data_IF_790307598379
#
_entry.id   IF_790307598379
#
_cell.length_a   1.000
_cell.length_b   1.000
_cell.length_c   1.000
_cell.angle_alpha   90.00
_cell.angle_beta   90.00
_cell.angle_gamma   90.00
#
_symmetry.space_group_name_H-M   'P 1'
#
loop_
_entity.id
_entity.type
_entity.pdbx_description
1 polymer ?
#
# COMPACT_ATOMS: atom_id res chain seq x y z
N UNK A 1 1.96 -12.68 -7.67
CA UNK A 1 2.73 -12.19 -9.10
C UNK A 1 3.25 -10.38 -9.14
N UNK A 2 4.10 -10.18 -9.63
CA UNK A 2 4.22 -8.69 -9.80
C UNK A 2 3.96 -7.89 -11.33
N UNK A 3 3.07 -6.97 -11.44
CA UNK A 3 2.71 -6.23 -12.51
C UNK A 3 3.68 -5.15 -12.74
N UNK A 4 4.69 -4.86 -13.26
CA UNK A 4 5.34 -3.72 -13.85
C UNK A 4 4.54 -3.32 -14.96
N UNK A 5 3.87 -2.53 -15.07
CA UNK A 5 3.40 -1.70 -16.52
C UNK A 5 4.23 -0.45 -16.56
N UNK A 6 4.97 0.08 -17.50
CA UNK A 6 5.58 1.54 -17.37
C UNK A 6 4.06 2.51 -17.85
N UNK A 7 2.83 2.44 -17.96
CA UNK A 7 2.14 3.60 -17.86
C UNK A 7 1.21 3.70 -16.52
N UNK A 8 1.67 3.24 -15.92
CA UNK A 8 1.69 2.93 -14.20
C UNK A 8 2.65 3.61 -13.56
N UNK A 9 2.28 4.52 -12.57
CA UNK A 9 2.82 5.06 -11.69
C UNK A 9 3.38 4.37 -10.18
N UNK A 10 2.81 2.98 -10.23
CA UNK A 10 2.80 2.17 -9.67
C UNK A 10 3.24 0.78 -9.60
N UNK A 11 3.97 0.11 -8.86
CA UNK A 11 4.31 -1.51 -9.72
C UNK A 11 3.65 -2.33 -8.36
N UNK A 12 2.79 -3.18 -8.53
CA UNK A 12 2.24 -3.63 -8.27
C UNK A 12 2.24 -5.31 -7.76
N UNK A 13 2.20 -5.40 -6.78
CA UNK A 13 2.72 -7.28 -6.19
C UNK A 13 0.79 -7.66 -6.15
N UNK A 14 0.41 -8.44 -6.74
CA UNK A 14 -0.92 -8.78 -6.73
C UNK A 14 -1.18 -10.62 -6.58
N UNK A 15 -1.99 -11.00 -6.46
CA UNK A 15 -2.41 -12.72 -6.76
C UNK A 15 -2.70 -12.47 -8.07
N UNK A 16 -2.16 -13.95 -8.32
CA UNK A 16 -2.20 -14.31 -10.11
C UNK A 16 -3.57 -14.84 -10.14
N UNK A 17 -4.06 -15.42 -8.92
CA UNK A 17 -5.66 -15.41 -9.11
C UNK A 17 -6.44 -14.64 -8.28
N UNK A 18 -7.70 -14.26 -8.74
CA UNK A 18 -8.67 -12.95 -7.76
C UNK A 18 -9.10 -13.93 -6.39
N UNK A 19 -8.81 -13.32 -5.47
CA UNK A 19 -8.80 -14.17 -3.81
C UNK A 19 -10.21 -13.70 -3.32
N UNK A 20 -10.77 -12.78 -3.93
CA UNK A 20 -12.24 -12.13 -3.63
C UNK A 20 -13.32 -11.82 -4.61
N UNK A 21 -14.43 -12.64 -4.49
CA UNK A 21 -15.06 -12.09 -5.43
C UNK A 21 -15.48 -10.32 -5.66
N UNK A 22 -16.89 -10.17 -6.39
CA UNK A 22 -17.25 -8.66 -6.94
C UNK A 22 -17.44 -8.16 -5.45
N UNK A 23 -17.33 -6.72 -4.60
CA UNK A 23 -17.68 -6.41 -3.06
C UNK A 23 -18.95 -5.87 -3.50
N UNK A 24 -20.11 -6.39 -2.60
CA UNK A 24 -21.08 -5.84 -2.07
C UNK A 24 -21.10 -4.60 -1.70
N UNK A 25 -22.24 -3.96 -1.02
CA UNK A 25 -22.26 -2.85 0.11
C UNK A 25 -21.86 -3.37 1.43
N UNK A 26 -22.11 -4.51 1.90
CA UNK A 26 -21.70 -4.77 3.46
C UNK A 26 -20.51 -5.51 3.40
N UNK A 27 -19.59 -5.71 2.24
CA UNK A 27 -18.01 -6.10 2.06
C UNK A 27 -17.35 -5.32 1.77
N UNK A 28 -17.91 -4.06 1.29
CA UNK A 28 -17.25 -2.50 1.22
C UNK A 28 -17.20 -1.39 2.57
N UNK A 29 -18.33 -2.12 3.25
CA UNK A 29 -18.62 -1.27 4.58
C UNK A 29 -17.20 -1.92 5.57
N UNK A 30 -17.41 -3.34 5.80
CA UNK A 30 -16.21 -4.08 6.55
C UNK A 30 -15.13 -3.98 5.83
N UNK A 31 -14.75 -3.38 4.73
CA UNK A 31 -13.37 -3.19 3.93
C UNK A 31 -12.77 -1.65 4.59
N UNK A 32 -13.66 -0.89 4.82
CA UNK A 32 -13.54 0.40 5.29
C UNK A 32 -13.07 0.01 6.59
N UNK A 33 -13.36 -0.67 7.36
CA UNK A 33 -13.45 -0.67 8.95
C UNK A 33 -12.11 -1.39 8.92
N UNK A 34 -11.77 -2.39 8.62
CA UNK A 34 -10.52 -3.16 8.58
C UNK A 34 -9.49 -3.25 7.93
N UNK A 35 -9.39 -3.15 6.30
CA UNK A 35 -8.08 -2.58 5.47
C UNK A 35 -7.80 -1.65 5.75
N UNK A 36 -6.16 -1.98 5.86
CA UNK A 36 -5.38 -0.75 5.70
C UNK A 36 -4.49 -1.03 4.73
N UNK A 37 -2.95 -0.50 5.13
CA UNK A 37 -1.72 -0.70 4.78
C UNK A 37 -0.68 -0.37 6.02
N UNK A 38 0.70 -1.19 5.51
CA UNK A 38 1.33 -0.44 6.05
C UNK A 38 1.99 -0.08 5.00
N UNK A 39 2.77 1.74 5.56
CA UNK A 39 3.57 2.20 4.65
C UNK A 39 5.54 2.30 5.12
N UNK A 40 5.51 1.95 3.84
CA UNK A 40 7.27 1.68 4.11
C UNK A 40 8.15 2.88 3.04
N UNK A 41 8.59 3.63 4.13
CA UNK A 41 9.64 4.72 3.01
C UNK A 41 10.82 4.48 2.80
N UNK A 42 11.42 4.61 1.31
CA UNK A 42 13.15 4.53 1.84
C UNK A 42 12.98 6.00 0.16
N UNK A 43 14.16 5.82 0.30
CA UNK A 43 15.05 6.40 -0.90
C UNK A 43 15.87 5.55 -1.83
N UNK A 44 15.85 4.47 -1.42
CA UNK A 44 16.65 3.21 -2.66
C UNK A 44 15.17 2.83 -3.04
N UNK A 45 15.46 2.85 -4.04
CA UNK A 45 14.44 2.11 -5.18
C UNK A 45 14.80 0.46 -5.73
N UNK A 46 16.55 -0.02 -5.43
CA UNK A 46 16.69 -1.18 -5.76
C UNK A 46 15.86 -2.22 -4.70
N UNK A 47 15.76 -1.53 -2.98
CA UNK A 47 15.52 -1.94 -1.96
C UNK A 47 14.08 -2.42 -1.84
N UNK A 48 13.19 -1.58 -2.74
CA UNK A 48 11.82 -1.86 -2.70
C UNK A 48 11.30 -2.86 -3.60
N UNK A 49 11.72 -2.73 -4.28
CA UNK A 49 11.69 -3.46 -5.57
C UNK A 49 12.38 -5.12 -5.06
N UNK A 50 13.40 -5.52 -4.66
CA UNK A 50 13.91 -6.25 -3.78
C UNK A 50 12.58 -6.88 -2.43
N UNK A 51 12.09 -6.09 -1.62
CA UNK A 51 11.32 -6.16 -0.91
C UNK A 51 10.43 -6.58 -1.74
N UNK A 52 9.38 -6.38 -2.96
CA UNK A 52 8.77 -6.74 -3.72
C UNK A 52 8.84 -8.06 -4.13
N UNK A 53 9.58 -8.44 -4.46
CA UNK A 53 10.01 -10.05 -4.71
C UNK A 53 9.86 -10.75 -3.18
N UNK A 54 10.47 -10.36 -2.30
CA UNK A 54 10.44 -11.11 -1.25
C UNK A 54 9.26 -11.40 -0.83
N UNK A 55 7.97 -10.30 -1.32
CA UNK A 55 7.19 -10.33 -0.88
C UNK A 55 5.99 -11.24 -1.52
N UNK A 56 6.55 -11.28 -2.88
CA UNK A 56 4.96 -11.92 -3.55
C UNK A 56 4.57 -13.56 -3.33
N UNK A 57 5.66 -13.91 -2.91
CA UNK A 57 4.90 -15.73 -2.11
C UNK A 57 3.92 -15.49 -1.26
N UNK A 58 3.78 -14.52 -0.31
CA UNK A 58 3.02 -14.08 0.68
C UNK A 58 2.18 -13.73 0.20
N UNK A 59 1.75 -12.83 -0.81
CA UNK A 59 0.53 -12.39 -1.87
C UNK A 59 0.21 -13.34 -2.47
N UNK A 60 0.79 -14.68 -3.15
CA UNK A 60 0.20 -15.69 -3.63
C UNK A 60 -0.21 -16.37 -2.83
N UNK A 61 0.44 -16.87 -1.66
CA UNK A 61 -0.36 -17.17 -0.61
C UNK A 61 -1.72 -16.88 0.39
N UNK A 62 -1.67 -15.43 0.04
CA UNK A 62 -3.13 -14.58 0.84
C UNK A 62 -2.69 -14.56 1.71
N UNK A 63 -1.31 -14.68 2.43
CA UNK A 63 -1.02 -13.85 3.75
C UNK A 63 -0.88 -12.55 3.76
N UNK A 64 -0.68 -11.62 2.48
CA UNK A 64 -0.60 -10.49 2.03
C UNK A 64 -1.60 -10.35 1.29
N UNK A 65 -2.34 -9.27 1.34
CA UNK A 65 -3.55 -9.45 0.52
C UNK A 65 -3.25 -8.84 -0.83
N UNK A 66 -2.43 -7.18 -0.86
CA UNK A 66 -1.23 -6.87 -2.06
C UNK A 66 0.05 -6.44 -1.75
N UNK A 67 0.54 -5.93 -2.28
CA UNK A 67 1.24 -4.78 -2.10
C UNK A 67 1.29 -3.63 -3.45
N UNK A 68 2.01 -2.85 -3.32
CA UNK A 68 2.30 -1.82 -4.54
C UNK A 68 3.58 -0.61 -4.02
N UNK A 69 4.43 -0.28 -5.00
CA UNK A 69 5.97 0.71 -4.04
C UNK A 69 5.28 1.48 -5.94
N UNK A 70 5.69 2.86 -5.78
CA UNK A 70 5.68 4.23 -6.27
C UNK A 70 6.99 4.19 -7.39
N UNK A 71 7.14 4.04 -8.44
CA UNK A 71 8.15 4.42 -9.38
C UNK A 71 9.47 5.84 -9.50
N UNK A 72 8.55 6.36 -8.82
CA UNK A 72 8.70 7.70 -8.73
C UNK A 72 8.56 8.52 -7.25
N UNK A 73 9.40 9.48 -6.84
CA UNK A 73 9.00 10.12 -5.42
C UNK A 73 7.56 10.74 -5.89
N UNK A 74 6.74 10.49 -4.67
CA UNK A 74 5.07 10.93 -4.65
C UNK A 74 5.63 12.47 -3.75
N UNK A 75 4.43 14.16 -4.56
CA UNK A 75 4.91 14.74 -3.42
C UNK A 75 4.52 14.88 -2.43
N UNK A 76 3.60 13.59 -1.54
CA UNK A 76 2.95 13.55 -0.48
C UNK A 76 4.49 13.14 0.59
N UNK A 77 5.35 12.37 -0.04
CA UNK A 77 6.13 11.20 0.06
C UNK A 77 7.84 12.10 0.38
N UNK A 78 7.78 13.66 0.42
CA UNK A 78 8.92 14.37 0.90
C UNK A 78 9.98 13.99 -0.12
N UNK A 79 10.07 13.30 -1.26
CA UNK A 79 11.28 12.93 -2.33
C UNK A 79 11.65 11.64 -1.53
N UNK A 80 10.50 10.47 -0.76
CA UNK A 80 10.89 9.21 -0.77
C UNK A 80 9.85 8.53 -1.51
N UNK A 81 10.66 6.69 -1.78
CA UNK A 81 9.59 6.46 -2.50
C UNK A 81 8.47 5.98 -1.44
N UNK A 82 7.62 4.95 -1.53
CA UNK A 82 6.62 4.48 -0.94
C UNK A 82 6.15 2.89 -1.24
N UNK A 83 6.30 2.30 -0.03
CA UNK A 83 5.74 0.86 -0.81
C UNK A 83 4.08 0.72 0.22
N UNK A 84 3.26 0.32 0.10
CA UNK A 84 2.26 -0.09 0.34
C UNK A 84 1.94 -1.71 0.51
N UNK A 85 1.58 -2.25 1.62
CA UNK A 85 1.96 -3.44 2.10
C UNK A 85 0.05 -3.58 2.48
N UNK A 86 -1.20 -4.26 1.87
CA UNK A 86 -2.11 -4.02 2.23
C UNK A 86 -2.57 -5.66 2.86
N UNK A 87 -3.59 -5.17 4.06
CA UNK A 87 -4.03 -6.33 4.81
C UNK A 87 -5.01 -5.85 5.59
N UNK A 88 -5.48 -6.79 6.48
CA UNK A 88 -6.72 -6.71 7.02
C UNK A 88 -6.32 -6.62 8.56
N UNK A 89 -6.75 -5.40 9.27
CA UNK A 89 -6.21 -4.91 10.49
C UNK A 89 -5.62 -6.32 11.57
N UNK A 90 -7.14 -6.86 11.21
CA UNK A 90 -6.79 -8.97 12.75
C UNK A 90 -5.71 -9.20 11.99
N UNK A 91 -5.14 -9.19 10.70
CA UNK A 91 -3.77 -9.98 10.63
C UNK A 91 -2.44 -8.85 10.31
N UNK A 92 -2.55 -7.68 10.91
CA UNK A 92 -1.73 -6.69 10.67
C UNK A 92 -0.26 -6.74 11.59
N UNK A 93 -0.40 -7.75 12.52
CA UNK A 93 0.95 -8.14 13.80
C UNK A 93 1.75 -9.19 12.74
N UNK A 94 0.69 -9.84 12.14
CA UNK A 94 1.45 -11.11 11.35
C UNK A 94 2.13 -11.21 10.18
N UNK A 95 1.41 -9.77 9.13
CA UNK A 95 2.17 -9.56 8.36
C UNK A 95 3.30 -8.23 8.81
N UNK A 96 3.31 -7.53 9.64
CA UNK A 96 4.23 -7.02 10.58
C UNK A 96 5.40 -8.07 10.67
N UNK A 97 5.45 -9.58 11.08
CA UNK A 97 6.64 -10.05 11.86
C UNK A 97 7.26 -10.89 10.34
N UNK A 98 6.03 -11.00 9.47
CA UNK A 98 6.90 -11.13 7.59
C UNK A 98 8.24 -9.65 7.34
N UNK A 99 7.17 -8.51 7.09
CA UNK A 99 7.93 -7.19 7.30
C UNK A 99 9.73 -7.31 7.81
N UNK A 100 9.30 -7.38 9.13
CA UNK A 100 10.50 -7.65 9.54
C UNK A 100 11.51 -8.57 9.97
N UNK A 101 10.97 -9.68 9.47
CA UNK A 101 11.86 -10.67 9.13
C UNK A 101 12.79 -10.18 7.72
N UNK A 102 12.30 -9.41 6.76
CA UNK A 102 13.04 -8.13 5.74
C UNK A 102 13.96 -7.40 6.31
N UNK A 103 13.97 -7.04 7.02
CA UNK A 103 14.72 -5.98 7.82
C UNK A 103 14.09 -4.07 7.79
N UNK A 104 12.89 -4.44 6.98
CA UNK A 104 11.58 -3.44 7.92
C UNK A 104 11.41 -2.78 9.09
N UNK A 105 12.34 -1.83 9.30
CA UNK A 105 12.59 -0.86 10.88
C UNK A 105 11.23 0.08 11.05
N UNK A 106 11.50 0.77 9.81
CA UNK A 106 10.64 1.92 10.23
C UNK A 106 9.10 1.81 9.34
N UNK A 107 8.02 1.98 9.66
CA UNK A 107 6.30 1.93 9.52
C UNK A 107 5.64 2.64 10.01
N UNK A 108 4.73 3.13 9.05
CA UNK A 108 3.01 3.60 9.30
C UNK A 108 2.13 2.89 8.86
N UNK A 109 0.99 2.59 10.33
CA UNK A 109 0.30 1.87 9.89
C UNK A 109 -0.88 3.10 8.75
N UNK A 110 -2.05 2.80 8.05
CA UNK A 110 -3.26 3.31 7.49
C UNK A 110 -4.02 2.94 6.94
N UNK A 111 -5.53 2.98 7.52
CA UNK A 111 -6.74 3.10 7.34
C UNK A 111 -6.78 3.19 5.63
N UNK A 112 -7.93 2.25 5.14
CA UNK A 112 -7.90 2.99 3.71
C UNK A 112 -9.30 4.12 3.64
N UNK A 113 -9.93 3.74 5.11
CA UNK A 113 -11.03 4.19 4.79
C UNK A 113 -10.31 5.93 5.40
N UNK A 114 -9.21 6.19 5.65
CA UNK A 114 -8.54 7.23 6.16
C UNK A 114 -8.00 8.24 4.89
N UNK A 115 -7.95 7.07 4.04
CA UNK A 115 -6.82 7.38 2.63
C UNK A 115 -8.49 7.49 1.98
N UNK A 116 -9.27 7.56 2.06
CA UNK A 116 -10.95 7.78 1.35
C UNK A 116 -11.05 9.20 1.72
N UNK A 117 -10.91 9.40 3.17
CA UNK A 117 -11.19 10.53 3.57
C UNK A 117 -9.82 11.86 3.16
N UNK A 118 -8.74 11.33 3.22
CA UNK A 118 -8.01 12.59 2.64
C UNK A 118 -8.04 12.84 0.88
N UNK A 119 -8.59 12.08 0.32
CA UNK A 119 -9.04 12.30 -1.12
C UNK A 119 -10.29 12.39 -1.17
N UNK A 120 -11.35 12.85 -0.22
CA UNK A 120 -12.33 13.44 -0.42
C UNK A 120 -11.80 15.20 -1.02
N UNK A 121 -12.78 16.04 -1.33
CA UNK A 121 -13.04 16.94 -1.60
C UNK A 121 -12.07 17.91 -0.22
N UNK A 122 -11.63 18.97 0.13
CA UNK A 122 -10.80 19.35 0.68
C UNK A 122 -10.26 18.48 2.09
N UNK A 123 -10.02 17.00 1.48
CA UNK A 123 -8.77 16.13 2.24
C UNK A 123 -7.66 16.78 1.71
N UNK A 124 -7.10 15.92 2.78
CA UNK A 124 -5.45 16.27 2.99
C UNK A 124 -4.49 16.21 2.06
N UNK A 125 -4.74 14.83 1.13
CA UNK A 125 -4.09 15.04 0.00
C UNK A 125 -5.01 15.41 -1.74
N UNK A 126 -5.84 15.33 -1.03
CA UNK A 126 -6.85 16.14 -1.94
C UNK A 126 -6.03 17.73 -2.37
N UNK A 127 -6.03 18.26 -1.52
CA UNK A 127 -5.35 19.94 -1.12
C UNK A 127 -3.50 20.01 -1.82
N UNK A 128 -2.60 18.75 -1.68
CA UNK A 128 -1.88 18.76 -1.68
C UNK A 128 -1.17 18.40 -3.42
N UNK A 129 -2.59 17.44 -3.58
CA UNK A 129 -2.39 17.60 -5.33
C UNK A 129 -2.90 18.61 -6.10
N UNK A 130 -3.47 19.03 -5.39
CA UNK A 130 -4.05 20.03 -6.48
C UNK A 130 -3.42 21.97 -6.34
N UNK A 131 -2.07 21.75 -5.44
CA UNK A 131 -1.82 22.64 -5.31
C UNK A 131 -2.08 23.80 -3.98
N UNK A 132 -3.46 23.29 -3.53
CA UNK A 132 -4.28 23.95 -2.39
C UNK A 132 -3.55 24.18 -1.44
N UNK A 133 -3.04 23.46 -0.90
CA UNK A 133 -1.85 23.30 0.39
C UNK A 133 -1.05 24.84 0.83
N UNK A 134 -1.38 25.37 1.49
CA UNK A 134 -0.74 26.52 1.73
C UNK A 134 0.55 26.61 1.77
N UNK A 135 1.60 27.49 1.78
CA UNK A 135 2.53 28.08 2.22
C UNK A 135 2.09 28.51 3.79
#
# INVERSE_FOLDING_TARGET
MIIDDPKDDWVWVRPSKPQQPRMGREAFAEYLQHFGKWLIFSRNKAYLEELARKLDPYVEEGKIHSAKYNRESAPFAKGSLVMCVYCDDREREEVWKILNSFGVTKRIWKYDRQTFEDWLPGGRLYRKAKGTGNR
#
